data_IF_555060301586
#
_entry.id   IF_555060301586
#
_cell.length_a   1.000
_cell.length_b   1.000
_cell.length_c   1.000
_cell.angle_alpha   90.00
_cell.angle_beta   90.00
_cell.angle_gamma   90.00
#
_symmetry.space_group_name_H-M   'P 1'
#
loop_
_entity.id
_entity.type
_entity.pdbx_description
1 polymer ?
#
# COMPACT_ATOMS: atom_id res chain seq x y z
N UNK A 1 9.81 -19.52 7.80
CA UNK A 1 9.16 -18.81 6.59
C UNK A 1 7.64 -18.11 7.19
N UNK A 2 7.51 -16.72 7.71
CA UNK A 2 6.53 -16.31 7.70
C UNK A 2 5.57 -16.37 6.40
N UNK A 3 4.78 -17.10 6.29
CA UNK A 3 4.23 -16.21 4.80
C UNK A 3 3.06 -15.66 5.16
N UNK A 4 2.97 -14.71 4.57
CA UNK A 4 2.21 -13.18 3.82
C UNK A 4 0.76 -14.06 3.76
N UNK A 5 -0.12 -13.99 4.62
CA UNK A 5 -1.22 -14.54 4.81
C UNK A 5 -2.54 -13.33 4.94
N UNK A 6 -3.38 -13.20 3.77
CA UNK A 6 -3.82 -12.47 3.88
C UNK A 6 -4.99 -12.30 5.01
N UNK A 7 -5.24 -11.50 6.11
CA UNK A 7 -6.69 -11.17 7.04
C UNK A 7 -7.17 -11.28 6.85
N UNK A 8 -8.46 -12.05 7.28
CA UNK A 8 -9.99 -12.39 6.83
C UNK A 8 -10.80 -11.46 8.13
N UNK A 9 -11.65 -10.72 6.56
CA UNK A 9 -12.67 -9.67 7.70
C UNK A 9 -13.67 -9.95 7.58
N UNK A 10 -14.30 -11.00 6.47
CA UNK A 10 -15.46 -11.36 6.18
C UNK A 10 -15.59 -12.89 5.66
N UNK A 11 -16.69 -13.77 5.73
CA UNK A 11 -16.73 -15.04 4.78
C UNK A 11 -18.21 -15.29 4.47
N UNK A 12 -18.31 -14.77 3.17
CA UNK A 12 -19.85 -14.26 2.69
C UNK A 12 -19.42 -15.52 1.39
N UNK A 13 -20.06 -15.55 0.60
CA UNK A 13 -20.25 -16.74 -0.64
C UNK A 13 -20.61 -15.75 -1.94
N UNK A 14 -21.05 -14.64 -1.76
CA UNK A 14 -21.20 -14.16 -3.19
C UNK A 14 -20.11 -13.96 -4.05
N UNK A 15 -18.96 -13.92 -3.58
CA UNK A 15 -17.92 -13.53 -4.15
C UNK A 15 -16.53 -13.03 -3.26
N UNK A 16 -15.86 -12.54 -3.73
CA UNK A 16 -14.43 -12.45 -3.13
C UNK A 16 -13.91 -11.31 -3.24
N UNK A 17 -13.22 -10.60 -2.07
CA UNK A 17 -12.64 -9.09 -2.58
C UNK A 17 -11.54 -9.14 -1.61
N UNK A 18 -10.60 -9.38 -2.59
CA UNK A 18 -8.93 -9.07 -1.87
C UNK A 18 -8.25 -7.50 -1.74
N UNK A 19 -8.17 -6.64 -0.38
CA UNK A 19 -7.97 -5.29 -0.48
C UNK A 19 -6.57 -5.60 0.28
N UNK A 20 -5.74 -4.57 -0.70
CA UNK A 20 -4.19 -4.24 -0.85
C UNK A 20 -4.77 -2.69 -0.32
N UNK A 21 -4.41 -3.10 1.03
CA UNK A 21 -4.57 -1.35 1.64
C UNK A 21 -2.86 -0.87 2.03
N UNK A 22 -2.96 0.34 2.29
CA UNK A 22 -1.34 0.74 2.51
C UNK A 22 -1.54 1.66 3.92
N UNK A 23 -2.42 1.77 4.55
CA UNK A 23 -2.48 2.93 6.27
C UNK A 23 -1.48 2.62 7.28
N UNK A 24 -0.41 3.32 7.12
CA UNK A 24 0.22 2.67 7.80
C UNK A 24 -0.03 3.26 9.76
N UNK A 25 -0.80 4.81 9.48
CA UNK A 25 -1.04 5.35 10.83
C UNK A 25 -2.32 5.93 10.97
N UNK A 26 -3.43 5.37 9.83
CA UNK A 26 -4.55 5.91 10.49
C UNK A 26 -5.38 5.32 11.33
N UNK A 27 -5.89 6.29 12.42
CA UNK A 27 -6.46 5.90 13.37
C UNK A 27 -8.24 5.57 13.12
N UNK A 28 -8.66 5.64 11.89
CA UNK A 28 -9.87 5.11 11.12
C UNK A 28 -10.28 3.49 11.10
N UNK A 29 -10.74 3.51 10.71
CA UNK A 29 -11.66 2.02 10.16
C UNK A 29 -10.70 1.90 8.58
N UNK A 30 -10.01 1.01 8.38
CA UNK A 30 -9.36 0.65 7.66
C UNK A 30 -10.62 0.28 6.08
N UNK A 31 -10.35 0.44 5.00
CA UNK A 31 -11.05 -0.04 3.94
C UNK A 31 -11.60 -1.31 3.84
N UNK A 32 -11.08 -2.08 3.58
CA UNK A 32 -11.23 -3.64 4.09
C UNK A 32 -12.41 -3.40 5.30
N UNK A 33 -12.34 -3.18 6.25
CA UNK A 33 -13.64 -3.37 7.15
C UNK A 33 -14.51 -2.80 6.94
N UNK A 34 -14.70 -1.53 6.32
CA UNK A 34 -15.80 -0.87 5.59
C UNK A 34 -16.54 -1.15 4.69
N UNK A 35 -15.56 -2.44 3.96
CA UNK A 35 -16.28 -2.89 2.65
C UNK A 35 -16.76 -4.61 3.15
N UNK A 36 -15.98 -5.18 4.65
CA UNK A 36 -16.66 -6.38 4.68
C UNK A 36 -17.61 -5.94 5.70
N UNK A 37 -17.96 -4.84 6.41
CA UNK A 37 -19.24 -4.17 7.28
C UNK A 37 -20.79 -3.91 6.26
N UNK A 38 -20.44 -3.60 5.17
CA UNK A 38 -21.18 -3.61 3.80
C UNK A 38 -21.86 -4.10 2.87
N UNK A 39 -20.51 -5.06 2.96
CA UNK A 39 -20.88 -6.53 1.84
C UNK A 39 -20.99 -8.05 2.70
N UNK A 40 -21.61 -7.71 3.81
CA UNK A 40 -21.72 -9.04 4.75
C UNK A 40 -21.42 -10.32 3.69
N UNK A 41 -22.24 -10.47 2.69
CA UNK A 41 -22.56 -11.78 1.83
C UNK A 41 -21.13 -12.16 0.79
N UNK A 42 -19.80 -10.90 1.35
CA UNK A 42 -18.80 -11.20 0.47
C UNK A 42 -17.70 -11.63 1.14
N UNK A 43 -16.87 -12.62 0.75
CA UNK A 43 -15.84 -13.22 1.63
C UNK A 43 -14.76 -12.17 0.90
N UNK A 44 -13.88 -11.11 2.38
CA UNK A 44 -13.10 -10.06 2.51
C UNK A 44 -12.14 -10.32 3.24
N UNK A 45 -11.19 -10.48 2.51
CA UNK A 45 -9.13 -10.32 3.08
C UNK A 45 -8.84 -9.07 2.50
N UNK A 46 -7.78 -8.99 3.37
CA UNK A 46 -6.92 -7.77 3.39
C UNK A 46 -5.44 -8.16 3.56
N UNK A 47 -4.61 -7.33 2.65
CA UNK A 47 -3.25 -6.99 3.02
C UNK A 47 -2.86 -5.60 3.31
N UNK A 48 -1.81 -5.73 4.16
CA UNK A 48 -1.12 -4.71 4.84
C UNK A 48 0.67 -4.71 4.88
N UNK A 49 1.13 -4.32 3.37
CA UNK A 49 2.38 -4.84 2.86
C UNK A 49 3.45 -4.17 3.95
N UNK A 50 2.83 -2.94 4.35
CA UNK A 50 4.00 -2.02 5.45
C UNK A 50 3.85 -2.73 6.82
N UNK A 51 2.98 -3.44 7.53
CA UNK A 51 2.94 -4.53 8.42
C UNK A 51 3.48 -5.25 8.57
N UNK A 52 3.43 -6.37 7.32
CA UNK A 52 3.88 -7.51 7.03
C UNK A 52 5.25 -7.47 6.89
N UNK A 53 5.79 -6.70 6.34
CA UNK A 53 7.08 -6.12 5.52
C UNK A 53 7.73 -5.75 6.99
N UNK A 54 7.46 -5.43 8.32
CA UNK A 54 8.02 -4.65 9.27
C UNK A 54 8.73 -5.94 10.74
N UNK A 55 8.36 -6.76 9.70
CA UNK A 55 8.88 -8.12 10.85
C UNK A 55 10.01 -8.52 9.93
N UNK A 56 10.56 -8.11 8.82
CA UNK A 56 11.67 -8.30 8.29
C UNK A 56 12.80 -7.87 8.48
N UNK A 57 13.91 -8.12 8.31
CA UNK A 57 15.07 -7.45 7.96
C UNK A 57 15.93 -7.25 6.77
N UNK A 58 15.26 -8.34 5.75
CA UNK A 58 15.66 -8.18 4.42
C UNK A 58 14.65 -7.13 3.72
N UNK A 59 15.03 -6.60 3.01
CA UNK A 59 14.71 -6.05 1.58
C UNK A 59 13.85 -7.08 0.28
N UNK A 60 12.51 -6.81 0.38
CA UNK A 60 11.78 -7.77 -0.41
C UNK A 60 10.91 -6.93 -1.81
N UNK A 61 11.24 -7.06 -2.89
CA UNK A 61 11.00 -6.37 -4.24
C UNK A 61 9.59 -6.34 -4.40
N UNK A 62 9.01 -5.73 -5.05
CA UNK A 62 7.73 -5.84 -5.31
C UNK A 62 6.49 -7.06 -6.06
N UNK A 63 7.45 -7.59 -6.87
CA UNK A 63 7.49 -8.86 -7.75
C UNK A 63 7.09 -9.86 -6.46
N UNK A 64 8.35 -10.14 -5.90
CA UNK A 64 8.57 -11.27 -5.07
C UNK A 64 7.45 -11.22 -3.78
N UNK A 65 7.02 -10.15 -3.19
CA UNK A 65 5.79 -9.54 -2.51
C UNK A 65 4.58 -10.13 -3.16
N UNK A 66 4.36 -9.54 -4.67
CA UNK A 66 3.24 -10.02 -4.95
C UNK A 66 2.92 -11.53 -5.25
N UNK A 67 3.96 -12.18 -5.78
CA UNK A 67 4.12 -13.99 -6.00
C UNK A 67 4.01 -14.20 -4.36
N UNK A 68 4.25 -13.86 -2.93
CA UNK A 68 4.07 -14.62 -2.24
C UNK A 68 2.53 -14.23 -1.61
N UNK A 69 1.95 -12.89 -1.82
CA UNK A 69 0.57 -12.95 -1.42
C UNK A 69 -0.58 -13.49 -2.28
N UNK A 70 -0.11 -13.76 -3.59
CA UNK A 70 -0.66 -14.24 -4.62
C UNK A 70 -0.80 -15.92 -4.86
N UNK A 71 0.37 -16.30 -3.95
CA UNK A 71 0.45 -17.46 -3.83
C UNK A 71 -0.78 -18.07 -2.56
N UNK A 72 -0.65 -17.21 -1.47
CA UNK A 72 -1.07 -17.53 -0.71
C UNK A 72 -2.77 -17.21 -0.45
N UNK A 73 -3.11 -16.25 -1.28
CA UNK A 73 -4.55 -15.85 -2.07
C UNK A 73 -5.43 -16.93 -2.20
N UNK A 74 -4.17 -17.86 -3.16
CA UNK A 74 -5.26 -18.87 -4.31
C UNK A 74 -5.46 -20.35 -3.06
N UNK A 75 -4.57 -20.21 -2.37
CA UNK A 75 -4.50 -21.26 -0.76
C UNK A 75 -6.27 -21.21 -0.44
N UNK A 76 -6.49 -19.77 -0.05
CA UNK A 76 -7.48 -18.87 0.71
C UNK A 76 -8.82 -19.16 -0.09
N UNK A 77 -8.55 -18.49 -1.21
CA UNK A 77 -9.85 -17.49 -2.01
C UNK A 77 -10.03 -18.73 -3.56
N UNK A 78 -10.97 -17.77 -4.24
CA UNK A 78 -11.13 -18.21 -5.53
C UNK A 78 -10.82 -16.62 -6.48
N UNK A 79 -9.63 -16.91 -7.27
CA UNK A 79 -9.17 -15.94 -7.87
C UNK A 79 -10.22 -15.38 -9.45
N UNK A 80 -10.69 -16.19 -9.48
CA UNK A 80 -11.97 -16.29 -10.80
C UNK A 80 -13.07 -15.48 -10.54
N UNK A 81 -13.25 -15.13 -9.23
CA UNK A 81 -14.58 -14.52 -8.73
C UNK A 81 -14.01 -13.55 -7.59
N UNK A 82 -12.67 -13.58 -7.68
CA UNK A 82 -12.43 -12.12 -7.09
C UNK A 82 -12.72 -10.44 -7.21
N UNK A 83 -12.79 -9.90 -6.86
CA UNK A 83 -12.25 -8.26 -6.67
C UNK A 83 -11.27 -8.09 -6.04
N UNK A 84 -10.18 -7.48 -6.83
CA UNK A 84 -8.97 -6.82 -6.47
C UNK A 84 -9.20 -5.58 -6.00
N UNK A 85 -8.81 -4.96 -5.07
CA UNK A 85 -8.97 -3.27 -4.71
C UNK A 85 -7.29 -2.92 -4.21
N UNK A 86 -7.08 -2.12 -5.11
CA UNK A 86 -5.54 -1.49 -4.46
C UNK A 86 -5.95 0.10 -3.59
N UNK A 87 -5.81 0.46 -3.34
CA UNK A 87 -5.73 1.60 -2.09
C UNK A 87 -4.38 2.66 -2.29
N UNK A 88 -4.70 3.46 -2.51
CA UNK A 88 -3.35 4.88 -2.44
C UNK A 88 -2.26 3.88 -3.18
N UNK A 89 -0.77 4.31 -2.79
CA UNK A 89 0.36 3.49 -3.33
C UNK A 89 0.34 1.64 -3.02
N UNK A 90 -0.28 1.45 -2.14
CA UNK A 90 -0.82 0.21 -2.76
C UNK A 90 -1.49 -0.35 -4.15
N UNK A 91 -2.18 0.04 -5.07
CA UNK A 91 -2.46 0.28 -6.18
C UNK A 91 -1.33 -0.45 -7.48
N UNK A 92 0.14 0.34 -6.71
CA UNK A 92 1.01 -0.58 -7.48
C UNK A 92 1.08 -1.79 -7.05
N UNK A 93 0.84 -2.50 -5.99
CA UNK A 93 0.94 -3.91 -5.54
C UNK A 93 -0.16 -4.73 -5.95
N UNK A 94 -1.39 -4.49 -6.02
CA UNK A 94 -2.67 -4.60 -6.53
C UNK A 94 -2.75 -5.09 -7.80
N UNK A 95 -1.84 -4.05 -8.68
CA UNK A 95 -2.09 -4.73 -10.00
C UNK A 95 -0.98 -5.56 -10.10
N UNK A 96 0.36 -5.71 -9.22
CA UNK A 96 0.92 -7.50 -9.77
C UNK A 96 0.84 -8.23 -8.96
N UNK A 97 -0.42 -8.43 -7.73
CA UNK A 97 -0.98 -9.16 -7.46
C UNK A 97 -1.87 -9.76 -8.86
N UNK A 98 -2.44 -8.92 -9.21
CA UNK A 98 -3.47 -9.03 -9.99
C UNK A 98 -3.06 -10.25 -11.22
N UNK A 99 -1.91 -8.89 -12.45
CA UNK A 99 -0.97 -10.12 -13.34
C UNK A 99 -0.94 -11.61 -12.96
N UNK A 100 -0.40 -11.94 -11.37
CA UNK A 100 0.10 -13.41 -11.09
C UNK A 100 -1.24 -14.44 -10.74
N UNK A 101 -2.30 -13.66 -10.41
CA UNK A 101 -3.64 -14.48 -10.24
C UNK A 101 -4.20 -14.82 -11.87
N UNK A 102 -3.96 -13.82 -12.79
CA UNK A 102 -4.50 -13.90 -14.06
C UNK A 102 -6.09 -14.30 -14.06
N UNK A 103 -6.59 -13.92 -12.85
CA UNK A 103 -7.85 -13.42 -13.53
C UNK A 103 -8.54 -12.11 -12.74
N UNK A 104 -9.85 -12.15 -12.15
CA UNK A 104 -10.93 -10.69 -11.43
C UNK A 104 -10.90 -10.04 -11.97
N UNK A 105 -11.58 -9.11 -11.40
CA UNK A 105 -11.72 -7.55 -11.60
C UNK A 105 -10.72 -6.76 -10.69
N UNK A 106 -10.44 -5.74 -11.46
CA UNK A 106 -8.91 -4.96 -10.33
C UNK A 106 -9.74 -3.56 -10.37
N UNK A 107 -9.74 -2.65 -9.42
CA UNK A 107 -10.63 -1.52 -9.01
C UNK A 107 -9.14 -0.82 -8.22
N UNK A 108 -8.86 0.01 -8.45
CA UNK A 108 -7.48 0.76 -7.95
C UNK A 108 -8.25 2.00 -7.31
N UNK A 109 -8.46 2.58 -6.79
CA UNK A 109 -9.17 3.51 -5.18
C UNK A 109 -8.34 4.69 -5.34
N UNK A 110 -8.15 6.16 -6.00
CA UNK A 110 -7.27 7.12 -5.58
C UNK A 110 -5.85 6.70 -5.64
N UNK A 111 -4.90 5.82 -6.73
CA UNK A 111 -3.83 5.28 -6.98
C UNK A 111 -2.79 6.53 -6.40
N UNK A 112 -2.19 5.96 -5.86
CA UNK A 112 -0.80 7.15 -5.86
C UNK A 112 0.90 5.85 -6.75
N UNK A 113 1.20 6.68 -6.99
CA UNK A 113 2.67 6.45 -8.05
C UNK A 113 3.69 6.81 -7.56
N UNK A 114 4.43 5.70 -6.42
CA UNK A 114 5.61 6.27 -5.41
C UNK A 114 7.04 6.65 -6.47
N UNK A 115 7.31 7.15 -6.37
CA UNK A 115 8.75 8.13 -6.78
C UNK A 115 9.39 8.24 -5.69
N UNK A 116 11.12 8.87 -6.24
CA UNK A 116 11.91 9.77 -5.35
C UNK A 116 11.36 11.35 -4.54
N UNK A 117 10.75 11.48 -5.34
CA UNK A 117 10.37 12.48 -4.84
C UNK A 117 9.34 12.57 -3.70
N UNK A 118 8.48 11.44 -3.89
CA UNK A 118 7.32 11.03 -2.77
C UNK A 118 7.86 10.91 -1.64
N UNK A 119 9.13 10.08 -2.06
CA UNK A 119 9.45 8.80 -1.00
C UNK A 119 10.35 9.73 0.14
N UNK A 120 11.18 11.24 -0.52
CA UNK A 120 11.95 12.21 -0.15
C UNK A 120 10.51 13.07 0.93
N UNK A 121 10.28 13.66 0.33
CA UNK A 121 8.89 14.14 1.29
C UNK A 121 8.37 13.36 2.63
N UNK A 122 7.95 12.05 2.16
CA UNK A 122 7.63 10.66 3.21
C UNK A 122 8.47 11.33 4.63
N UNK A 123 9.67 10.80 4.07
CA UNK A 123 11.23 10.59 5.14
C UNK A 123 11.14 12.01 5.81
N UNK A 124 10.97 13.06 5.06
CA UNK A 124 11.39 14.94 5.52
C UNK A 124 9.96 15.07 6.74
N UNK A 125 9.03 14.67 6.30
CA UNK A 125 7.60 14.46 6.95
C UNK A 125 7.64 13.21 8.64
N UNK A 126 8.05 12.25 8.52
CA UNK A 126 8.35 11.46 9.56
C UNK A 126 9.66 12.04 9.88
N UNK A 127 10.56 12.40 9.73
CA UNK A 127 11.75 13.15 10.64
C UNK A 127 11.67 14.28 10.81
N UNK A 128 10.73 15.27 10.98
CA UNK A 128 10.42 16.60 11.27
C UNK A 128 9.02 15.79 12.44
N UNK A 129 8.32 15.17 12.62
CA UNK A 129 7.96 14.59 13.47
C UNK A 129 8.50 13.56 14.62
N UNK A 130 9.67 13.51 14.25
CA UNK A 130 10.55 12.76 15.33
C UNK A 130 11.31 14.01 15.64
N UNK A 131 11.10 15.17 14.78
CA UNK A 131 11.92 16.78 15.78
C UNK A 131 13.38 16.86 15.12
N UNK A 132 13.65 15.79 14.29
CA UNK A 132 14.77 16.22 13.23
C UNK A 132 14.83 16.92 11.92
N UNK A 133 13.62 17.86 12.20
CA UNK A 133 13.89 18.97 10.72
C UNK A 133 15.12 19.87 11.13
N UNK A 134 15.25 19.71 9.99
CA UNK A 134 16.38 20.85 9.72
C UNK A 134 17.94 19.95 9.30
N UNK A 135 18.34 19.04 9.33
CA UNK A 135 19.22 17.83 8.70
C UNK A 135 18.71 17.20 7.67
N UNK A 136 19.73 17.14 6.38
CA UNK A 136 19.09 16.92 5.40
C UNK A 136 19.41 15.46 5.36
N UNK A 137 18.09 14.98 4.46
CA UNK A 137 17.72 13.52 4.39
C UNK A 137 18.94 12.72 3.97
N UNK A 138 19.03 11.81 3.81
CA UNK A 138 19.77 10.80 3.32
C UNK A 138 19.74 10.70 1.80
N UNK A 139 20.70 10.76 0.99
CA UNK A 139 20.39 10.46 -0.76
C UNK A 139 19.39 9.32 -0.55
N UNK A 140 18.03 9.35 -1.75
CA UNK A 140 17.55 8.55 -2.43
C UNK A 140 18.19 7.57 -3.71
N UNK A 141 19.34 7.57 -3.49
CA UNK A 141 20.08 7.13 -4.66
C UNK A 141 20.88 5.19 -4.59
N UNK A 142 20.95 5.08 -5.71
CA UNK A 142 21.27 3.43 -5.95
C UNK A 142 20.13 2.45 -5.37
N UNK A 143 20.72 1.22 -5.28
CA UNK A 143 19.84 0.04 -5.01
C UNK A 143 18.63 0.24 -4.01
N UNK A 144 17.85 -0.04 -3.94
CA UNK A 144 16.77 -0.30 -3.01
C UNK A 144 17.15 -0.70 -1.40
N UNK A 145 17.62 -1.59 -1.49
CA UNK A 145 18.32 -2.30 -0.48
C UNK A 145 19.25 -1.45 0.56
N UNK A 146 19.78 -0.70 -0.38
CA UNK A 146 21.21 -0.13 0.55
C UNK A 146 20.25 1.36 0.99
N UNK A 147 19.75 1.92 0.12
CA UNK A 147 18.52 3.07 0.65
C UNK A 147 17.88 2.42 1.94
N UNK A 148 17.12 1.79 1.86
CA UNK A 148 16.18 1.08 3.34
C UNK A 148 17.12 1.07 4.43
N UNK A 149 19.07 0.73 3.91
CA UNK A 149 19.59 0.50 5.21
C UNK A 149 20.01 2.30 5.78
N UNK A 150 20.24 3.10 4.62
CA UNK A 150 20.32 4.31 5.01
C UNK A 150 18.85 4.94 5.56
N UNK A 151 17.77 4.97 5.28
CA UNK A 151 16.91 5.40 5.92
C UNK A 151 16.53 4.67 7.29
N UNK A 152 16.74 3.31 7.28
CA UNK A 152 16.98 3.06 8.78
C UNK A 152 17.63 3.04 10.03
N UNK A 153 18.81 3.96 9.44
CA UNK A 153 20.21 4.34 10.18
C UNK A 153 19.54 5.17 10.88
N UNK A 154 19.13 6.17 9.61
CA UNK A 154 18.59 7.45 9.67
C UNK A 154 17.62 7.76 10.80
N UNK A 155 16.63 7.04 10.75
CA UNK A 155 15.51 7.07 11.74
C UNK A 155 15.78 6.43 13.42
N UNK A 156 16.59 5.91 13.00
CA UNK A 156 17.23 4.99 14.21
C UNK A 156 17.98 6.08 15.46
N UNK A 157 18.63 7.06 14.67
CA UNK A 157 19.29 8.26 15.12
C UNK A 157 18.66 8.96 15.63
N UNK A 158 17.28 9.15 14.54
CA UNK A 158 16.11 10.25 15.24
C UNK A 158 15.44 9.91 16.68
N UNK A 159 14.78 8.68 16.79
CA UNK A 159 14.18 8.00 17.58
C UNK A 159 14.98 8.02 18.69
N UNK A 160 16.19 7.64 18.66
CA UNK A 160 17.51 7.58 19.70
C UNK A 160 17.27 8.95 20.24
N UNK A 161 17.54 10.09 19.31
CA UNK A 161 17.91 11.25 19.87
C UNK A 161 16.09 11.36 20.57
N UNK A 162 14.95 11.39 20.21
CA UNK A 162 13.86 11.92 20.20
C UNK A 162 13.40 11.07 21.56
N UNK A 163 14.28 9.84 22.31
CA UNK A 163 14.37 9.16 23.44
C UNK A 163 15.10 9.66 24.16
N UNK A 164 16.27 9.89 23.86
CA UNK A 164 16.80 10.95 25.32
C UNK A 164 16.43 12.08 25.54
N UNK A 165 15.89 13.12 24.54
CA UNK A 165 15.16 14.36 24.46
C UNK A 165 14.42 14.40 26.14
N UNK A 166 13.38 13.35 25.59
CA UNK A 166 12.04 13.05 26.93
C UNK A 166 12.78 11.72 27.51
N UNK A 167 13.84 11.60 28.05
CA UNK A 167 14.49 10.69 29.22
C UNK A 167 14.15 9.57 28.90
N UNK A 168 13.40 9.13 27.85
CA UNK A 168 12.80 7.12 27.37
C UNK A 168 13.87 6.54 27.30
N UNK A 169 13.78 5.00 27.76
CA UNK A 169 14.71 4.32 27.40
C UNK A 169 15.28 4.05 25.81
N UNK A 170 16.03 4.57 24.89
CA UNK A 170 16.33 4.47 23.33
C UNK A 170 16.40 2.82 22.72
N UNK A 171 16.04 1.89 23.60
CA UNK A 171 15.99 0.21 23.37
C UNK A 171 15.00 -0.25 24.36
N UNK A 172 14.32 0.61 24.21
CA UNK A 172 12.80 0.31 24.78
C UNK A 172 12.11 -0.35 23.91
N UNK A 173 11.04 -1.59 24.14
CA UNK A 173 10.02 -2.17 22.67
C UNK A 173 9.10 -0.68 22.25
N UNK A 174 8.65 -0.34 22.57
CA UNK A 174 8.02 0.71 21.76
C UNK A 174 8.71 1.55 20.60
N UNK A 175 9.73 1.84 20.83
CA UNK A 175 10.72 2.83 20.01
C UNK A 175 11.01 1.67 19.30
N UNK A 176 11.57 0.32 19.51
CA UNK A 176 11.96 -0.81 18.42
C UNK A 176 10.53 -1.11 17.67
N UNK A 177 9.59 -1.67 18.20
CA UNK A 177 8.42 -1.15 17.16
C UNK A 177 7.70 -0.12 16.60
N UNK A 178 7.87 0.83 17.16
CA UNK A 178 7.75 1.92 15.88
C UNK A 178 9.26 1.97 14.87
N UNK A 179 10.38 2.04 15.02
CA UNK A 179 11.13 1.46 13.69
C UNK A 179 10.71 0.73 12.67
N UNK A 180 10.69 -0.80 13.21
CA UNK A 180 10.13 -2.16 12.91
C UNK A 180 8.69 -1.33 11.97
N UNK A 181 8.24 -0.61 11.95
CA UNK A 181 6.83 0.08 11.66
C UNK A 181 7.50 0.84 10.33
N UNK A 182 8.07 1.77 10.53
CA UNK A 182 9.09 2.34 9.73
C UNK A 182 9.87 2.00 8.70
N UNK A 183 10.45 0.97 9.17
CA UNK A 183 11.23 0.19 8.00
C UNK A 183 10.60 -0.95 6.84
N UNK A 184 9.18 -1.26 7.31
CA UNK A 184 8.43 -1.59 6.40
C UNK A 184 8.01 -0.99 5.87
N UNK A 185 7.23 0.15 6.11
CA UNK A 185 6.74 1.31 5.56
C UNK A 185 7.52 1.94 4.27
N UNK A 186 8.64 2.25 4.90
CA UNK A 186 10.18 2.49 3.89
C UNK A 186 10.35 1.46 2.64
N UNK A 187 10.53 0.01 3.25
CA UNK A 187 10.37 -0.95 2.25
C UNK A 187 9.65 -1.40 1.38
N UNK A 188 8.18 -0.83 1.54
CA UNK A 188 7.51 -1.30 0.93
C UNK A 188 7.27 0.30 -0.44
N UNK A 189 7.57 1.51 -0.14
CA UNK A 189 7.31 2.74 -0.79
C UNK A 189 8.34 2.53 -1.99
N UNK A 190 9.78 1.94 -0.97
CA UNK A 190 10.96 1.73 -1.84
C UNK A 190 10.78 0.64 -3.07
N UNK A 191 10.59 -0.20 -2.75
CA UNK A 191 10.08 -1.30 -3.71
C UNK A 191 9.07 -1.27 -4.65
N UNK A 192 7.44 -0.39 -4.33
CA UNK A 192 6.55 0.36 -4.80
C UNK A 192 7.59 0.79 -6.04
N UNK A 193 8.65 1.88 -5.73
CA UNK A 193 9.17 3.15 -6.78
C UNK A 193 9.35 2.29 -7.84
N UNK A 194 10.63 1.20 -7.38
CA UNK A 194 11.13 0.86 -8.46
C UNK A 194 10.74 -0.03 -9.41
N UNK A 195 8.88 -0.61 -8.83
CA UNK A 195 7.93 -1.25 -10.01
C UNK A 195 7.58 -0.37 -11.14
N UNK A 196 7.05 0.81 -10.41
CA UNK A 196 6.77 1.75 -11.08
C UNK A 196 7.58 2.10 -12.21
N UNK A 197 8.86 2.41 -11.86
CA UNK A 197 9.57 2.51 -13.16
C UNK A 197 10.28 1.33 -13.86
N UNK A 198 10.09 0.60 -13.21
CA UNK A 198 9.62 -0.86 -14.44
C UNK A 198 8.26 -0.76 -14.84
N UNK A 199 7.50 -0.56 -14.69
CA UNK A 199 6.20 0.11 -15.27
C UNK A 199 5.61 0.98 -16.27
N UNK A 200 7.05 2.40 -16.34
CA UNK A 200 6.97 2.93 -17.08
C UNK A 200 7.93 2.49 -18.24
N UNK A 201 8.47 1.79 -18.76
CA UNK A 201 9.26 1.81 -19.56
C UNK A 201 8.79 0.24 -20.17
N UNK A 202 7.88 -0.59 -19.72
CA UNK A 202 7.24 -1.44 -20.72
C UNK A 202 5.36 -1.24 -20.55
N UNK A 203 5.56 -1.35 -22.35
CA UNK A 203 4.15 -1.39 -22.77
C UNK A 203 3.46 -2.79 -22.68
N UNK A 204 2.25 -2.57 -21.01
CA UNK A 204 1.39 -3.67 -21.00
C UNK A 204 0.64 -4.11 -20.91
N UNK A 205 -0.20 -4.90 -20.73
CA UNK A 205 -1.57 -5.11 -21.27
C UNK A 205 -2.42 -4.91 -20.13
N UNK A 206 -3.56 -4.06 -19.82
CA UNK A 206 -4.49 -3.85 -19.10
C UNK A 206 -4.52 -5.17 -18.26
N UNK A 207 -4.88 -5.68 -16.91
CA UNK A 207 -6.02 -7.00 -16.25
C UNK A 207 -7.01 -6.32 -17.06
N UNK A 208 -7.69 -7.47 -17.08
CA UNK A 208 -9.03 -8.37 -17.97
C UNK A 208 -9.71 -7.01 -17.50
N UNK A 209 -10.32 -6.50 -16.50
CA UNK A 209 -10.86 -5.39 -16.45
C UNK A 209 -10.61 -4.60 -14.82
N UNK A 210 -10.06 -3.26 -15.72
CA UNK A 210 -9.32 -2.47 -14.58
C UNK A 210 -10.32 -1.24 -14.37
N UNK A 211 -10.73 -0.96 -13.34
CA UNK A 211 -11.74 0.57 -12.95
C UNK A 211 -10.22 1.14 -12.12
N UNK A 212 -10.38 2.93 -12.27
CA UNK A 212 -9.46 3.32 -11.57
C UNK A 212 -10.64 4.23 -11.01
N UNK A 213 -10.49 4.46 -9.77
CA UNK A 213 -11.48 5.79 -9.17
C UNK A 213 -10.71 7.06 -8.66
N UNK A 214 -10.27 7.95 -9.21
CA UNK A 214 -9.49 9.05 -8.89
C UNK A 214 -9.97 10.15 -8.64
N UNK A 215 -9.48 11.19 -7.83
CA UNK A 215 -10.33 13.09 -8.04
C UNK A 215 -9.76 13.63 -9.49
N UNK A 216 -8.66 13.45 -9.77
CA UNK A 216 -7.77 13.93 -11.46
C UNK A 216 -7.85 12.78 -12.38
N UNK A 217 -7.59 13.57 -13.71
CA UNK A 217 -6.98 12.82 -14.62
C UNK A 217 -5.90 12.50 -14.85
N UNK A 218 -4.78 12.88 -14.33
CA UNK A 218 -3.47 12.61 -13.84
C UNK A 218 -3.62 11.16 -12.19
N UNK A 219 -4.21 11.45 -11.83
CA UNK A 219 -4.40 10.26 -10.82
C UNK A 219 -4.85 9.30 -11.53
N UNK A 220 -5.68 9.28 -12.09
CA UNK A 220 -5.96 7.89 -12.95
C UNK A 220 -5.40 7.61 -13.91
N UNK A 221 -4.21 8.53 -14.29
CA UNK A 221 -2.88 7.89 -15.36
C UNK A 221 -2.25 6.88 -14.46
N UNK A 222 -2.13 5.24 -15.20
CA UNK A 222 -1.78 4.04 -14.56
C UNK A 222 -0.43 3.99 -15.78
N UNK A 223 0.82 4.03 -14.93
CA UNK A 223 2.05 3.70 -15.74
C UNK A 223 2.24 2.34 -16.37
N UNK A 224 2.40 2.49 -17.49
CA UNK A 224 2.75 1.72 -18.47
C UNK A 224 1.59 1.26 -19.51
N UNK A 225 0.68 1.50 -19.05
CA UNK A 225 -0.90 1.73 -19.57
C UNK A 225 -1.29 2.88 -20.42
N UNK A 226 -1.64 2.54 -21.75
CA UNK A 226 -2.88 3.28 -22.29
C UNK A 226 -3.85 3.91 -22.03
N UNK A 227 -4.03 5.40 -21.66
CA UNK A 227 -5.42 5.82 -21.90
C UNK A 227 -6.65 4.83 -22.39
N UNK A 228 -7.77 4.31 -22.07
CA UNK A 228 -8.31 3.91 -22.92
C UNK A 228 -8.44 2.24 -22.80
N UNK A 229 -7.28 1.81 -22.31
CA UNK A 229 -6.97 0.40 -21.94
C UNK A 229 -7.65 0.04 -21.01
N UNK A 230 -7.96 1.12 -19.82
CA UNK A 230 -9.05 0.65 -18.75
C UNK A 230 -10.23 1.44 -18.44
N UNK A 231 -11.17 1.21 -17.34
CA UNK A 231 -12.24 2.33 -17.37
C UNK A 231 -12.02 3.12 -16.48
N UNK A 232 -12.00 4.75 -16.49
CA UNK A 232 -11.73 5.79 -15.57
C UNK A 232 -12.87 6.17 -14.79
N UNK A 233 -12.98 6.59 -13.63
CA UNK A 233 -14.10 7.54 -12.94
C UNK A 233 -13.67 8.37 -11.88
N UNK A 234 -13.89 9.68 -12.48
CA UNK A 234 -13.68 10.54 -12.18
C UNK A 234 -14.80 10.71 -10.57
N UNK A 235 -14.55 11.24 -9.69
CA UNK A 235 -14.87 10.89 -8.10
C UNK A 235 -14.51 11.97 -6.86
N UNK A 236 -15.50 12.79 -6.76
CA UNK A 236 -15.31 13.87 -5.87
C UNK A 236 -15.37 12.99 -4.64
N UNK A 237 -14.15 13.20 -3.86
CA UNK A 237 -14.16 12.90 -2.38
C UNK A 237 -13.69 13.47 -1.18
N UNK A 238 -14.56 14.25 -0.16
CA UNK A 238 -13.86 14.50 0.97
C UNK A 238 -12.51 14.73 1.05
N UNK A 239 -12.34 16.38 1.25
CA UNK A 239 -10.86 16.51 0.94
C UNK A 239 -9.83 16.01 2.20
N UNK A 240 -8.81 15.87 2.12
CA UNK A 240 -7.54 15.46 3.12
C UNK A 240 -8.24 15.55 4.54
N UNK A 241 -8.53 17.04 5.10
CA UNK A 241 -9.16 17.50 6.04
C UNK A 241 -10.03 16.19 7.19
N UNK A 242 -10.24 15.51 5.82
CA UNK A 242 -11.11 14.33 6.88
C UNK A 242 -11.31 12.90 6.11
N UNK A 243 -10.48 12.51 6.49
CA UNK A 243 -9.26 11.20 5.81
C UNK A 243 -10.82 9.89 5.77
N UNK A 244 -11.30 10.12 7.02
CA UNK A 244 -12.19 8.84 7.37
C UNK A 244 -13.32 9.08 6.69
N UNK A 245 -13.89 9.92 6.49
CA UNK A 245 -15.50 10.53 5.68
C UNK A 245 -14.85 10.00 4.27
N UNK A 246 -13.53 10.36 3.62
CA UNK A 246 -12.90 10.10 2.28
C UNK A 246 -12.93 8.52 2.23
N UNK A 247 -12.61 8.05 2.94
CA UNK A 247 -12.44 6.15 3.01
C UNK A 247 -13.72 6.00 3.04
N UNK A 248 -14.80 6.12 3.57
CA UNK A 248 -16.19 6.01 3.99
C UNK A 248 -16.92 5.95 2.89
N UNK A 249 -16.33 7.12 1.87
CA UNK A 249 -17.34 7.57 0.97
C UNK A 249 -16.75 6.56 -0.52
N UNK A 250 -15.58 6.27 0.04
CA UNK A 250 -14.38 5.58 -0.64
C UNK A 250 -15.42 4.38 -0.76
N UNK A 251 -15.65 3.56 0.21
CA UNK A 251 -15.69 2.40 0.55
C UNK A 251 -17.32 2.10 -0.12
N UNK A 252 -18.40 3.25 0.23
CA UNK A 252 -19.63 3.02 -0.59
C UNK A 252 -19.61 3.11 -2.15
N UNK A 253 -18.70 3.77 -2.96
CA UNK A 253 -17.88 3.96 -4.19
C UNK A 253 -18.16 2.11 -4.38
N UNK A 254 -16.88 1.63 -3.84
CA UNK A 254 -16.69 0.64 -4.48
C UNK A 254 -17.53 -0.90 -3.63
N UNK A 255 -18.38 -1.00 -2.98
CA UNK A 255 -19.60 -1.26 -3.02
C UNK A 255 -20.60 -1.26 -4.16
N UNK A 256 -20.95 -0.43 -4.43
CA UNK A 256 -21.63 -0.09 -5.40
C UNK A 256 -20.90 -1.02 -6.67
N UNK A 257 -19.88 -0.75 -6.94
CA UNK A 257 -19.21 -1.93 -8.12
C UNK A 257 -19.27 -2.97 -7.64
N UNK A 258 -19.52 -3.66 -6.43
CA UNK A 258 -19.35 -5.28 -6.33
C UNK A 258 -21.41 -5.93 -6.75
N UNK A 259 -22.31 -5.42 -6.41
CA UNK A 259 -23.37 -5.64 -6.35
C UNK A 259 -24.03 -5.57 -8.17
#
# INVERSE_FOLDING_TARGET
MSSFVPERLSSGTAGSVLVVDFQPYSSGKRLGELIAAGAPDWSVQQVEPARDLASRRDYLGLDELADEYARSYRASGDPDRTVLVGYCSAAVLAVRIAERLAGGRVVLARPSWPDTAMVAETLADVRAELGAAGEPPPELTGAASAVLDQVSDTLHRDLQALANLHGLDPTGRPLLELLERYQGWFGYLLAARAAVDGLREQARRSPTELLVLAESAEQAAVPGLTAGSYQRRLVNLPGDAAPDLATGELARLLLAELG
#
